data_IF_135556516994
#
_entry.id   IF_135556516994
#
_cell.length_a   1.000
_cell.length_b   1.000
_cell.length_c   1.000
_cell.angle_alpha   90.00
_cell.angle_beta   90.00
_cell.angle_gamma   90.00
#
_symmetry.space_group_name_H-M   'P 1'
#
loop_
_entity.id
_entity.type
_entity.pdbx_description
1 polymer ?
#
# COMPACT_ATOMS: atom_id res chain seq x y z
N UNK A 1 4.46 1.62 6.82
CA UNK A 1 5.44 0.69 7.48
C UNK A 1 6.29 0.49 8.66
N UNK A 2 6.57 -0.37 9.65
CA UNK A 2 7.32 -0.54 10.53
C UNK A 2 8.87 -0.49 10.70
N UNK A 3 8.87 -1.68 9.60
CA UNK A 3 10.19 -2.51 8.85
C UNK A 3 10.61 -1.78 8.16
N UNK A 4 10.49 -0.35 7.34
CA UNK A 4 11.44 0.16 6.65
C UNK A 4 12.05 0.81 7.31
N UNK A 5 13.45 0.47 6.37
CA UNK A 5 14.52 1.46 6.86
C UNK A 5 15.04 2.14 5.82
N UNK A 6 16.03 3.51 5.94
CA UNK A 6 16.30 4.36 4.69
C UNK A 6 14.79 4.55 3.99
N UNK A 7 13.62 5.21 4.38
CA UNK A 7 12.14 5.13 3.71
C UNK A 7 12.41 6.88 3.70
N UNK A 8 11.39 7.37 3.59
CA UNK A 8 11.40 8.69 3.35
C UNK A 8 11.56 9.59 5.09
N UNK A 9 11.68 10.69 4.70
CA UNK A 9 12.31 11.81 5.88
C UNK A 9 10.73 12.43 6.12
N UNK A 10 10.99 13.01 5.04
CA UNK A 10 9.49 13.91 5.56
C UNK A 10 7.89 13.86 5.04
N UNK A 11 7.79 12.67 3.68
CA UNK A 11 6.30 12.71 3.71
C UNK A 11 6.07 11.27 4.37
N UNK A 12 4.89 11.14 5.32
CA UNK A 12 4.75 10.11 5.69
C UNK A 12 3.19 9.86 5.08
N UNK A 13 2.47 8.57 5.11
CA UNK A 13 1.26 7.86 4.60
C UNK A 13 1.26 7.09 6.11
N UNK A 14 -0.15 8.24 6.72
CA UNK A 14 -0.42 7.20 8.22
C UNK A 14 0.39 7.18 9.05
N UNK A 15 1.44 8.20 9.11
CA UNK A 15 2.20 8.22 10.21
C UNK A 15 3.49 7.68 10.49
N UNK A 16 3.52 6.58 9.15
CA UNK A 16 4.58 6.01 8.46
C UNK A 16 5.91 6.49 7.00
N UNK A 17 6.88 6.21 7.49
CA UNK A 17 7.75 6.44 6.17
C UNK A 17 7.32 5.48 5.37
N UNK A 18 7.73 5.32 3.75
CA UNK A 18 7.35 5.14 2.35
C UNK A 18 8.77 4.92 2.33
N UNK A 19 8.70 3.85 1.51
CA UNK A 19 9.82 2.94 0.34
C UNK A 19 10.07 3.76 -0.79
N UNK A 20 11.62 3.48 -0.97
CA UNK A 20 12.22 4.69 -2.21
C UNK A 20 12.72 4.00 -2.72
N UNK A 21 12.82 4.12 -4.68
CA UNK A 21 13.67 3.89 -5.04
C UNK A 21 15.11 3.47 -5.20
N UNK A 22 16.05 2.36 -4.81
CA UNK A 22 16.83 2.23 -4.47
C UNK A 22 17.70 2.46 -3.41
N UNK A 23 16.99 2.93 -2.58
CA UNK A 23 17.25 3.43 -1.15
C UNK A 23 16.81 2.31 0.27
N UNK A 24 15.68 2.19 0.03
CA UNK A 24 14.91 1.77 1.09
C UNK A 24 14.65 0.17 1.11
N UNK A 25 14.59 -0.38 2.02
CA UNK A 25 14.69 -1.95 2.53
C UNK A 25 13.62 -2.58 3.33
N UNK A 26 13.09 -3.69 3.46
CA UNK A 26 12.43 -4.03 4.75
C UNK A 26 13.42 -4.69 5.22
N UNK A 27 14.10 -4.60 6.95
CA UNK A 27 14.97 -5.13 7.55
C UNK A 27 14.96 -6.81 7.37
N UNK A 28 13.47 -7.11 7.57
CA UNK A 28 13.40 -8.27 7.74
C UNK A 28 11.66 -9.16 7.30
N UNK A 29 12.18 -10.09 6.30
CA UNK A 29 11.12 -10.45 5.64
C UNK A 29 10.71 -11.91 6.10
N UNK A 30 9.99 -12.75 6.64
CA UNK A 30 9.45 -13.61 7.14
C UNK A 30 8.43 -14.07 6.71
N UNK A 31 8.55 -15.86 6.58
CA UNK A 31 6.67 -16.49 5.73
C UNK A 31 7.21 -17.57 7.01
N UNK A 32 6.94 -18.85 6.14
CA UNK A 32 6.95 -20.01 7.16
C UNK A 32 8.44 -20.64 7.56
N UNK A 33 9.05 -20.57 8.07
CA UNK A 33 10.55 -20.54 8.93
C UNK A 33 10.74 -22.20 9.31
N UNK A 34 9.85 -22.94 8.66
CA UNK A 34 9.95 -24.79 9.27
C UNK A 34 10.51 -25.45 8.72
N UNK A 35 11.93 -26.03 9.92
CA UNK A 35 12.68 -27.05 9.32
C UNK A 35 14.04 -26.34 10.02
N UNK A 36 14.81 -26.72 11.05
CA UNK A 36 16.13 -26.32 11.14
C UNK A 36 17.42 -27.28 10.17
N UNK A 37 17.14 -27.03 8.75
CA UNK A 37 18.30 -27.16 8.08
C UNK A 37 18.93 -26.38 7.46
N UNK A 38 20.52 -26.61 7.98
CA UNK A 38 21.31 -26.07 7.27
C UNK A 38 21.18 -25.58 6.01
N UNK A 39 21.40 -24.16 5.34
CA UNK A 39 21.25 -23.92 4.20
C UNK A 39 20.08 -23.70 3.53
N UNK A 40 18.86 -23.16 4.07
CA UNK A 40 17.46 -22.97 4.04
C UNK A 40 17.13 -22.58 2.35
N UNK A 41 18.02 -21.83 1.70
CA UNK A 41 18.45 -21.33 0.53
C UNK A 41 19.39 -21.45 -0.42
N UNK A 42 19.07 -22.04 -1.77
CA UNK A 42 20.01 -22.86 -2.65
C UNK A 42 21.31 -21.82 -2.78
N UNK A 43 21.05 -20.62 -2.94
CA UNK A 43 21.55 -19.12 -3.41
C UNK A 43 22.24 -18.45 -2.06
N UNK A 44 21.48 -18.09 -1.60
CA UNK A 44 21.86 -17.10 0.03
C UNK A 44 21.96 -17.68 1.47
N UNK A 45 21.90 -19.27 1.09
CA UNK A 45 21.97 -20.04 2.24
C UNK A 45 21.14 -19.28 3.49
N UNK A 46 20.31 -18.38 3.32
CA UNK A 46 19.63 -17.86 4.71
C UNK A 46 18.09 -17.86 3.99
N UNK A 47 16.76 -18.30 4.69
CA UNK A 47 15.78 -18.07 4.63
C UNK A 47 14.68 -16.66 5.21
N UNK A 48 15.21 -15.92 5.49
CA UNK A 48 15.60 -14.85 6.35
C UNK A 48 16.02 -13.63 6.42
N UNK A 49 15.62 -12.33 5.77
CA UNK A 49 16.73 -11.24 5.13
C UNK A 49 16.32 -9.82 4.93
N UNK A 50 16.69 -9.35 4.55
CA UNK A 50 16.35 -7.73 3.79
C UNK A 50 15.44 -8.05 2.46
N UNK A 51 14.69 -6.94 2.60
CA UNK A 51 13.94 -7.30 1.47
C UNK A 51 13.93 -6.15 0.39
N UNK A 52 14.13 -6.28 -0.79
CA UNK A 52 14.40 -4.79 -1.55
C UNK A 52 12.87 -5.05 -3.18
N UNK A 53 12.72 -3.52 -2.75
CA UNK A 53 11.65 -3.19 -3.89
C UNK A 53 12.24 -3.42 -5.17
N UNK A 54 11.50 -3.43 -6.76
CA UNK A 54 12.34 -3.70 -7.85
C UNK A 54 11.29 -2.92 -8.87
N UNK A 55 10.26 -2.25 -8.25
CA UNK A 55 9.66 -1.60 -8.97
C UNK A 55 8.71 -0.37 -8.39
N UNK A 56 8.60 0.56 -8.74
CA UNK A 56 7.97 1.96 -8.37
C UNK A 56 7.31 2.83 -9.54
N UNK A 57 6.77 3.85 -9.09
CA UNK A 57 6.09 4.61 -10.02
C UNK A 57 7.07 5.40 -10.68
N UNK A 58 6.25 5.48 -11.80
CA UNK A 58 6.99 6.75 -13.10
C UNK A 58 6.63 8.13 -12.27
N UNK A 59 5.41 8.41 -11.94
CA UNK A 59 5.26 9.69 -11.52
C UNK A 59 5.62 10.49 -10.54
N UNK A 60 4.66 9.34 -9.21
CA UNK A 60 4.46 9.67 -7.91
C UNK A 60 5.93 9.71 -7.34
N UNK A 61 6.55 10.98 -6.91
CA UNK A 61 7.55 10.64 -5.88
C UNK A 61 7.60 11.28 -4.67
N UNK A 62 8.32 11.23 -3.67
CA UNK A 62 8.14 11.34 -2.73
C UNK A 62 9.73 11.32 -1.83
N UNK A 63 10.14 12.50 -1.31
CA UNK A 63 11.35 13.07 -0.94
C UNK A 63 12.09 13.30 -2.56
N UNK A 64 11.79 13.51 -3.49
CA UNK A 64 12.20 13.33 -4.62
C UNK A 64 12.90 11.99 -5.27
N UNK A 65 12.64 10.88 -4.63
CA UNK A 65 12.14 9.69 -5.23
C UNK A 65 11.24 8.60 -5.55
N UNK A 66 11.24 8.12 -6.73
CA UNK A 66 9.73 7.10 -6.54
C UNK A 66 9.73 6.43 -5.46
N UNK A 67 8.64 5.92 -5.68
CA UNK A 67 7.97 5.34 -4.43
C UNK A 67 7.66 3.80 -4.96
N UNK A 68 7.88 2.54 -4.26
CA UNK A 68 6.89 1.44 -4.48
C UNK A 68 5.40 1.62 -3.79
N UNK A 69 4.53 0.87 -4.79
CA UNK A 69 3.63 0.82 -4.60
C UNK A 69 2.57 -0.32 -4.01
N UNK A 70 1.37 -0.54 -4.19
CA UNK A 70 0.95 -2.00 -3.36
C UNK A 70 0.69 -3.32 -3.97
N UNK A 71 1.34 -3.42 -5.11
CA UNK A 71 1.25 -5.03 -6.31
C UNK A 71 2.82 -4.49 -6.75
N UNK A 72 3.76 -3.77 -6.28
CA UNK A 72 5.09 -3.66 -6.99
C UNK A 72 5.91 -4.90 -6.40
N UNK A 73 6.76 -5.51 -7.51
CA UNK A 73 7.59 -6.38 -7.45
C UNK A 73 8.53 -6.54 -6.22
N UNK A 74 8.85 -7.34 -5.20
CA UNK A 74 10.38 -7.05 -4.63
C UNK A 74 10.96 -8.26 -4.15
N UNK A 75 12.03 -8.63 -4.05
CA UNK A 75 12.78 -9.93 -3.67
C UNK A 75 13.33 -10.43 -2.00
N UNK A 76 13.40 -11.26 -1.76
CA UNK A 76 13.47 -11.27 -0.71
C UNK A 76 14.81 -12.28 -0.21
N UNK A 77 14.69 -12.56 1.17
CA UNK A 77 15.91 -13.32 1.48
C UNK A 77 17.53 -13.31 1.11
N UNK A 78 17.65 -11.54 1.43
CA UNK A 78 18.95 -11.27 0.69
C UNK A 78 20.11 -11.74 2.72
N UNK A 79 21.20 -11.62 1.45
CA UNK A 79 22.35 -12.16 2.44
C UNK A 79 23.20 -10.83 2.06
N UNK A 80 22.79 -9.95 1.29
CA UNK A 80 23.13 -8.28 0.96
C UNK A 80 24.52 -8.50 0.25
N UNK A 81 24.09 -8.37 -1.12
CA UNK A 81 22.67 -7.90 -1.96
C UNK A 81 22.44 -8.99 -2.56
N UNK A 82 22.53 -10.10 -2.70
CA UNK A 82 22.52 -11.48 -3.67
C UNK A 82 20.96 -11.70 -2.65
N UNK A 83 19.81 -12.33 -3.41
CA UNK A 83 18.42 -12.26 -2.88
C UNK A 83 18.20 -13.75 -3.53
N UNK A 84 17.80 -14.52 -2.32
CA UNK A 84 17.64 -15.62 -2.38
C UNK A 84 16.55 -16.62 -3.98
N UNK A 85 15.71 -15.62 -4.28
CA UNK A 85 14.85 -16.05 -5.11
C UNK A 85 14.64 -14.85 -6.08
N UNK A 86 13.75 -15.01 -7.37
CA UNK A 86 13.51 -14.24 -8.08
C UNK A 86 12.59 -13.03 -7.50
N UNK A 87 12.47 -11.89 -8.43
CA UNK A 87 11.31 -10.71 -7.98
C UNK A 87 9.65 -11.59 -7.79
N UNK A 88 8.95 -11.54 -6.76
CA UNK A 88 7.79 -11.42 -6.77
C UNK A 88 6.75 -10.65 -6.47
N UNK A 89 5.58 -10.62 -6.82
CA UNK A 89 4.99 -9.16 -6.53
C UNK A 89 4.43 -9.28 -5.42
N UNK A 90 4.32 -7.98 -4.47
CA UNK A 90 4.44 -8.17 -2.96
C UNK A 90 3.03 -7.55 -2.67
N UNK A 91 2.16 -8.19 -2.15
CA UNK A 91 0.55 -7.27 -2.23
C UNK A 91 0.26 -7.25 -0.82
N UNK A 92 -0.08 -6.10 -0.61
CA UNK A 92 0.20 -5.82 0.48
C UNK A 92 -1.63 -5.92 1.21
N UNK A 93 -1.57 -6.15 2.24
CA UNK A 93 -2.76 -6.11 2.77
C UNK A 93 -3.52 -4.77 2.34
N UNK A 94 -4.80 -4.90 2.02
CA UNK A 94 -6.09 -4.03 1.88
C UNK A 94 -6.52 -3.76 2.92
N UNK A 95 -6.56 -2.37 3.95
CA UNK A 95 -7.48 -1.65 4.43
C UNK A 95 -8.55 -1.06 3.95
N UNK A 96 -9.87 -1.22 4.14
CA UNK A 96 -10.22 -0.45 2.77
C UNK A 96 -10.81 0.62 4.37
N UNK A 97 -10.92 1.78 3.93
CA UNK A 97 -11.12 3.29 4.41
C UNK A 97 -12.08 2.73 5.20
N UNK A 98 -12.92 3.18 6.38
CA UNK A 98 -13.92 3.18 6.88
C UNK A 98 -14.49 4.64 6.73
N UNK A 99 -14.80 5.27 5.30
CA UNK A 99 -15.45 6.26 4.96
C UNK A 99 -16.44 6.03 5.26
N UNK A 100 -17.16 6.79 6.05
CA UNK A 100 -18.52 7.37 6.28
C UNK A 100 -19.34 7.97 5.41
N UNK A 101 -20.69 7.93 5.16
CA UNK A 101 -20.95 8.95 4.04
C UNK A 101 -21.39 10.20 4.73
N UNK A 102 -21.16 10.59 5.96
CA UNK A 102 -21.08 11.86 7.01
C UNK A 102 -19.60 11.90 6.67
N UNK A 103 -18.60 11.84 6.17
CA UNK A 103 -17.18 12.55 5.86
C UNK A 103 -17.36 12.70 4.43
N UNK A 104 -17.80 12.72 3.62
CA UNK A 104 -18.01 13.16 2.13
C UNK A 104 -19.12 14.70 1.65
N UNK A 105 -19.71 14.88 3.45
CA UNK A 105 -20.14 16.12 3.82
C UNK A 105 -21.54 16.17 2.64
N UNK A 106 -21.76 15.18 2.08
CA UNK A 106 -22.83 15.29 0.98
C UNK A 106 -24.49 15.22 1.62
N UNK A 107 -25.10 16.56 1.63
CA UNK A 107 -26.07 16.82 2.21
C UNK A 107 -27.29 16.60 0.74
N UNK A 108 -28.53 16.35 1.14
CA UNK A 108 -29.53 16.84 0.36
C UNK A 108 -29.13 18.00 -0.43
N UNK A 109 -29.54 18.29 -2.18
CA UNK A 109 -29.46 19.35 -2.43
C UNK A 109 -29.92 20.41 -1.82
N UNK A 110 -31.20 20.62 -1.09
CA UNK A 110 -32.21 21.56 -0.74
C UNK A 110 -31.52 21.94 0.87
N UNK A 111 -30.50 21.28 1.34
CA UNK A 111 -29.88 21.59 2.47
C UNK A 111 -28.27 21.70 2.56
N UNK A 112 -27.93 21.98 1.47
CA UNK A 112 -26.08 22.32 0.82
C UNK A 112 -26.25 23.85 0.39
N UNK A 113 -25.58 24.21 1.13
CA UNK A 113 -25.43 25.52 1.34
C UNK A 113 -23.57 26.10 0.07
N UNK A 114 -23.50 26.65 -0.77
CA UNK A 114 -22.06 26.79 -1.19
C UNK A 114 -21.99 28.29 -1.12
N UNK A 115 -20.96 28.09 -1.64
CA UNK A 115 -20.16 29.76 -1.55
C UNK A 115 -20.41 30.32 -2.95
N UNK A 116 -20.44 31.66 -3.22
CA UNK A 116 -20.95 32.52 -4.39
C UNK A 116 -19.98 32.01 -5.50
N UNK A 117 -20.77 31.87 -6.60
CA UNK A 117 -20.02 31.51 -7.67
C UNK A 117 -19.66 29.86 -7.69
N UNK A 118 -20.42 28.99 -6.85
CA UNK A 118 -20.32 27.65 -7.11
C UNK A 118 -21.66 26.74 -7.21
N UNK A 119 -21.96 25.73 -8.14
CA UNK A 119 -23.16 24.84 -7.84
C UNK A 119 -23.04 23.73 -7.27
N UNK A 120 -24.34 23.42 -6.66
CA UNK A 120 -24.61 22.61 -5.96
C UNK A 120 -24.73 21.03 -6.54
N UNK A 121 -24.23 20.89 -7.37
CA UNK A 121 -24.42 19.57 -7.84
C UNK A 121 -23.34 19.22 -7.78
N UNK A 122 -22.70 17.77 -6.94
CA UNK A 122 -21.83 16.84 -7.01
C UNK A 122 -22.18 15.16 -7.76
N UNK A 123 -21.95 15.03 -8.68
CA UNK A 123 -21.95 13.76 -9.21
C UNK A 123 -21.18 12.92 -8.11
N UNK A 124 -21.92 12.26 -8.00
CA UNK A 124 -21.73 10.77 -6.68
C UNK A 124 -21.95 9.62 -7.37
N UNK A 125 -21.35 8.41 -7.47
CA UNK A 125 -21.68 7.15 -7.80
C UNK A 125 -22.94 6.52 -6.79
N UNK A 126 -23.91 6.09 -6.85
CA UNK A 126 -25.19 5.20 -6.74
C UNK A 126 -25.12 4.80 -5.64
N UNK A 127 -23.08 3.83 -5.51
CA UNK A 127 -23.00 2.85 -4.73
C UNK A 127 -22.86 3.83 -3.06
N UNK A 128 -22.79 5.20 -2.71
CA UNK A 128 -22.43 6.00 -2.15
C UNK A 128 -24.08 6.47 -1.45
N UNK A 129 -25.29 6.01 -1.94
CA UNK A 129 -26.43 6.01 -1.47
C UNK A 129 -27.21 4.63 -0.94
N UNK A 130 -26.26 3.40 -1.50
CA UNK A 130 -26.69 2.10 -0.79
C UNK A 130 -26.66 1.99 0.68
N UNK A 131 -27.80 2.18 1.49
CA UNK A 131 -27.98 1.46 2.74
C UNK A 131 -27.33 0.51 3.13
N UNK A 132 -26.54 0.28 4.07
CA UNK A 132 -26.11 -0.82 5.14
C UNK A 132 -27.05 -2.03 5.15
N UNK A 133 -26.45 -3.11 4.41
CA UNK A 133 -27.11 -4.21 4.02
C UNK A 133 -27.82 -4.36 2.77
N UNK A 134 -27.38 -3.47 1.60
CA UNK A 134 -28.30 -3.57 0.05
C UNK A 134 -27.68 -4.24 -0.84
N UNK A 135 -25.99 -4.19 -0.32
CA UNK A 135 -24.92 -4.16 -1.69
C UNK A 135 -24.86 -5.99 -1.99
N UNK A 136 -25.23 -6.78 -1.19
CA UNK A 136 -26.07 -8.40 -1.44
C UNK A 136 -27.28 -8.18 -1.98
N UNK A 137 -28.37 -7.56 -2.67
CA UNK A 137 -29.87 -7.50 -2.98
C UNK A 137 -29.01 -7.74 -4.65
N UNK A 138 -28.74 -8.58 -5.34
CA UNK A 138 -28.50 -9.08 -6.47
C UNK A 138 -30.94 -8.76 -7.02
N UNK A 139 -30.87 -7.88 -7.95
CA UNK A 139 -31.48 -7.61 -8.82
C UNK A 139 -32.24 -9.32 -9.61
N UNK A 140 -32.56 -9.92 -8.66
CA UNK A 140 -33.46 -10.79 -9.45
C UNK A 140 -33.79 -10.73 -11.04
#
# INVERSE_FOLDING_TARGET
DSDTDNGTGTVKIGGKTITQKNKSYYTKCTGNEAGCAPKKNIITSVNTGKEYAHAWSGDVKMDGEPISRFTDISSNDHASPTAGGPPMPKVATATPATFKCSDLEIKPYKELECPEGYEKEHTVEVQFFTAEGVRDLTLD
#
